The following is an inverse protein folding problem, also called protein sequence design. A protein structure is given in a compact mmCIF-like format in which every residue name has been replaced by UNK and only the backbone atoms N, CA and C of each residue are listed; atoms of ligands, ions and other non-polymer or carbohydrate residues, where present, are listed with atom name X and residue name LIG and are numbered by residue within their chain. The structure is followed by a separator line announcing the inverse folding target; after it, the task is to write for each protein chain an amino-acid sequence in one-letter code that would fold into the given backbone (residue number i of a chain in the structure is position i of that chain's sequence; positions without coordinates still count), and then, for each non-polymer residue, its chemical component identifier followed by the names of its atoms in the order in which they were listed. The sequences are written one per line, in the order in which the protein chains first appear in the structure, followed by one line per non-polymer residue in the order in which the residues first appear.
data_IF_573354713354
#
_entry.id   IF_573354713354
#
_cell.length_a   1.000
_cell.length_b   1.000
_cell.length_c   1.000
_cell.angle_alpha   90.00
_cell.angle_beta   90.00
_cell.angle_gamma   90.00
#
_symmetry.space_group_name_H-M   'P 1'
#
loop_
_entity.id
_entity.type
_entity.pdbx_description
1 polymer ?
#
# COMPACT_ATOMS: atom_id res chain seq x y z
N UNK A 1 -3.15 28.31 -4.64
CA UNK A 1 -4.16 28.23 -6.14
C UNK A 1 -5.51 28.13 -5.82
N UNK A 2 -6.11 28.60 -6.89
CA UNK A 2 -7.59 28.52 -6.84
C UNK A 2 -8.42 28.46 -8.71
N UNK A 3 -9.77 28.26 -8.53
CA UNK A 3 -10.63 28.02 -9.33
C UNK A 3 -10.57 28.83 -10.72
N UNK A 4 -10.17 28.93 -11.88
CA UNK A 4 -10.38 29.88 -12.88
C UNK A 4 -11.49 29.45 -13.81
N UNK A 5 -11.71 27.94 -14.22
CA UNK A 5 -12.85 27.64 -15.42
C UNK A 5 -13.46 26.46 -14.85
N UNK A 6 -14.46 26.25 -15.19
CA UNK A 6 -15.31 24.94 -14.43
C UNK A 6 -15.96 24.75 -15.74
N UNK A 7 -15.73 23.16 -16.10
CA UNK A 7 -16.60 22.86 -17.66
C UNK A 7 -16.97 21.77 -17.57
N UNK A 8 -18.48 21.91 -17.32
CA UNK A 8 -19.50 21.14 -17.23
C UNK A 8 -20.09 20.54 -19.10
N UNK A 9 -20.27 19.06 -19.13
CA UNK A 9 -20.38 18.41 -20.11
C UNK A 9 -21.33 16.89 -20.04
N UNK A 10 -22.82 16.81 -20.23
CA UNK A 10 -23.46 15.82 -19.92
C UNK A 10 -23.79 15.85 -18.59
N UNK A 11 -23.61 16.84 -17.69
CA UNK A 11 -23.97 16.35 -16.25
C UNK A 11 -24.94 17.26 -15.81
N UNK A 12 -25.92 16.30 -15.05
CA UNK A 12 -27.10 16.38 -14.75
C UNK A 12 -27.95 17.29 -15.11
N UNK A 13 -28.15 18.67 -15.00
CA UNK A 13 -28.99 19.50 -15.38
C UNK A 13 -27.97 20.49 -16.85
N UNK A 14 -26.77 19.91 -17.07
CA UNK A 14 -25.91 20.32 -18.41
C UNK A 14 -26.36 19.48 -18.93
N UNK A 15 -27.07 19.62 -20.34
CA UNK A 15 -27.08 18.53 -21.73
C UNK A 15 -25.78 19.01 -22.52
N UNK A 16 -25.67 20.21 -22.82
CA UNK A 16 -24.34 20.33 -23.73
C UNK A 16 -23.21 21.16 -23.02
N UNK A 17 -21.98 21.03 -23.50
CA UNK A 17 -20.94 21.75 -22.54
C UNK A 17 -21.03 23.35 -22.47
N UNK A 18 -20.86 23.35 -21.27
CA UNK A 18 -21.19 24.56 -20.51
C UNK A 18 -19.59 25.03 -19.81
N UNK A 19 -19.36 26.30 -20.11
CA UNK A 19 -18.01 26.91 -19.76
C UNK A 19 -18.43 27.95 -18.99
N UNK A 20 -17.73 27.91 -17.68
CA UNK A 20 -18.35 29.19 -16.27
C UNK A 20 -16.26 29.64 -16.33
N UNK A 21 -16.41 30.77 -16.52
CA UNK A 21 -15.21 31.67 -16.52
C UNK A 21 -15.34 32.84 -15.82
N UNK A 22 -14.37 33.59 -15.10
CA UNK A 22 -14.58 34.87 -14.65
C UNK A 22 -14.84 34.88 -12.93
N UNK A 23 -13.97 33.63 -12.11
CA UNK A 23 -13.82 33.11 -10.75
C UNK A 23 -13.34 34.25 -10.43
N UNK A 24 -13.62 34.69 -9.23
CA UNK A 24 -12.65 35.80 -8.58
C UNK A 24 -11.70 34.77 -7.46
N UNK A 25 -10.56 35.24 -7.50
CA UNK A 25 -9.99 34.18 -5.90
C UNK A 25 -10.33 34.80 -4.61
N UNK A 26 -10.84 36.11 -4.14
CA UNK A 26 -11.67 35.85 -2.59
C UNK A 26 -13.00 35.48 -2.84
N UNK A 27 -14.20 35.86 -3.61
CA UNK A 27 -15.69 35.78 -3.86
C UNK A 27 -16.44 35.58 -4.95
N UNK A 28 -17.01 34.66 -4.91
CA UNK A 28 -18.07 34.13 -5.82
C UNK A 28 -18.78 33.79 -5.12
N UNK A 29 -20.01 34.39 -5.75
CA UNK A 29 -21.11 34.41 -6.04
C UNK A 29 -22.33 33.14 -7.01
N UNK A 30 -23.09 32.35 -6.62
CA UNK A 30 -23.71 31.78 -7.37
C UNK A 30 -25.30 31.74 -7.57
N UNK A 31 -26.24 32.90 -8.12
CA UNK A 31 -27.66 32.87 -7.96
C UNK A 31 -28.20 32.77 -9.28
N UNK A 32 -30.16 32.62 -9.28
CA UNK A 32 -30.75 32.15 -10.10
C UNK A 32 -31.61 31.80 -9.51
N UNK A 33 -32.77 31.70 -10.52
CA UNK A 33 -34.55 30.73 -10.23
C UNK A 33 -34.21 29.48 -9.91
N UNK A 34 -35.35 29.29 -8.43
CA UNK A 34 -35.43 27.75 -8.24
C UNK A 34 -35.61 26.83 -9.63
N UNK A 35 -34.76 25.88 -9.28
CA UNK A 35 -34.88 24.79 -10.35
C UNK A 35 -33.87 24.66 -11.32
N UNK A 36 -33.27 26.10 -11.58
CA UNK A 36 -31.67 26.35 -12.60
C UNK A 36 -30.54 25.67 -12.52
N UNK A 37 -30.59 24.84 -12.07
CA UNK A 37 -29.22 23.49 -11.34
C UNK A 37 -28.25 24.67 -10.81
N UNK A 38 -28.49 25.17 -10.45
CA UNK A 38 -27.21 25.64 -9.35
C UNK A 38 -26.46 24.94 -8.06
N UNK A 39 -27.56 23.99 -7.43
CA UNK A 39 -26.61 23.43 -6.72
C UNK A 39 -26.03 22.16 -7.61
N UNK A 40 -26.21 22.15 -8.48
CA UNK A 40 -25.71 21.13 -9.73
C UNK A 40 -24.48 21.47 -10.08
N UNK A 41 -24.39 22.87 -9.80
CA UNK A 41 -22.71 23.02 -9.93
C UNK A 41 -21.85 22.82 -8.64
N UNK A 42 -22.21 23.19 -7.15
CA UNK A 42 -22.05 22.52 -6.69
C UNK A 42 -21.42 20.83 -6.40
N UNK A 43 -22.33 20.34 -6.89
CA UNK A 43 -22.44 18.88 -6.92
C UNK A 43 -21.21 18.59 -8.46
N UNK A 44 -20.86 19.53 -9.16
CA UNK A 44 -19.99 18.87 -9.89
C UNK A 44 -18.88 19.60 -9.18
N UNK A 45 -18.70 20.38 -8.98
CA UNK A 45 -17.39 20.78 -7.82
C UNK A 45 -17.14 19.51 -7.37
N UNK A 46 -17.39 19.17 -6.28
CA UNK A 46 -17.80 17.97 -5.48
C UNK A 46 -17.55 16.14 -6.10
N UNK A 47 -18.37 16.22 -7.28
CA UNK A 47 -17.81 15.45 -7.96
C UNK A 47 -16.00 15.32 -8.35
N UNK A 48 -16.01 16.53 -8.84
CA UNK A 48 -14.02 16.59 -9.61
C UNK A 48 -13.51 16.36 -8.14
N UNK A 49 -13.51 16.58 -7.47
CA UNK A 49 -12.84 16.53 -6.59
C UNK A 49 -13.03 15.32 -5.33
N UNK A 50 -13.69 14.42 -6.11
CA UNK A 50 -13.90 12.65 -5.70
C UNK A 50 -14.61 12.82 -3.81
N UNK A 51 -15.29 13.65 -4.01
CA UNK A 51 -16.44 12.68 -2.67
C UNK A 51 -16.41 11.74 -2.91
N UNK A 52 -16.75 10.74 -2.28
CA UNK A 52 -16.99 9.33 -2.41
C UNK A 52 -18.68 8.88 -2.26
N UNK A 53 -19.06 9.49 -0.95
CA UNK A 53 -20.42 9.63 -0.46
C UNK A 53 -21.57 10.21 -2.10
N UNK A 54 -21.69 9.52 -2.86
CA UNK A 54 -23.05 9.93 -3.91
C UNK A 54 -24.07 10.08 -3.21
N UNK A 55 -24.92 10.03 -1.98
CA UNK A 55 -26.01 10.54 -1.38
C UNK A 55 -25.90 11.89 -1.05
N UNK A 56 -24.49 12.99 -0.66
CA UNK A 56 -24.60 13.75 -0.82
C UNK A 56 -24.51 14.93 -2.06
N UNK A 57 -24.13 14.53 -3.21
CA UNK A 57 -24.07 15.02 -4.61
C UNK A 57 -26.07 14.72 -4.81
N UNK A 58 -26.64 14.40 -4.10
CA UNK A 58 -28.25 14.10 -4.17
C UNK A 58 -28.22 12.62 -5.68
N UNK A 59 -27.50 11.75 -5.45
CA UNK A 59 -27.63 10.86 -6.17
C UNK A 59 -27.32 9.32 -5.81
N UNK A 60 -28.03 8.29 -6.03
CA UNK A 60 -27.98 6.97 -5.32
C UNK A 60 -27.06 6.23 -6.28
N UNK A 61 -27.22 6.32 -7.57
CA UNK A 61 -26.13 5.52 -8.63
C UNK A 61 -25.42 6.74 -9.37
N UNK A 62 -23.75 6.25 -10.34
CA UNK A 62 -23.24 7.01 -10.81
C UNK A 62 -23.85 7.66 -12.18
N UNK A 63 -24.83 6.59 -12.69
CA UNK A 63 -25.59 7.01 -13.30
C UNK A 63 -26.77 8.34 -13.11
N UNK A 64 -27.19 8.35 -12.46
CA UNK A 64 -27.56 9.77 -11.92
C UNK A 64 -27.22 11.36 -12.07
N UNK A 65 -25.54 11.21 -12.13
CA UNK A 65 -25.19 12.40 -12.29
C UNK A 65 -25.19 12.64 -14.00
N UNK A 66 -25.38 11.55 -14.63
CA UNK A 66 -25.15 11.58 -16.24
C UNK A 66 -26.51 12.68 -16.59
N UNK A 67 -27.09 13.35 -17.77
CA UNK A 67 -28.31 14.44 -17.91
C UNK A 67 -28.93 13.18 -18.33
N UNK A 68 -30.27 13.28 -17.90
CA UNK A 68 -31.25 12.01 -18.34
C UNK A 68 -30.88 10.97 -17.69
N UNK A 69 -30.02 10.87 -16.97
CA UNK A 69 -29.49 9.07 -16.79
C UNK A 69 -29.56 8.67 -17.89
N UNK A 70 -28.69 9.22 -19.42
CA UNK A 70 -28.48 8.71 -20.50
C UNK A 70 -30.06 8.45 -21.49
N UNK A 71 -31.04 8.55 -21.31
CA UNK A 71 -32.23 8.36 -21.73
C UNK A 71 -32.10 9.14 -22.30
N UNK A 72 -31.46 10.75 -22.83
CA UNK A 72 -31.47 11.59 -23.82
C UNK A 72 -30.19 11.44 -25.11
N UNK A 73 -30.08 10.44 -25.20
CA UNK A 73 -28.74 10.42 -26.14
C UNK A 73 -27.39 10.58 -25.55
N UNK A 74 -27.43 11.39 -24.77
CA UNK A 74 -26.26 11.58 -23.65
C UNK A 74 -25.53 10.60 -22.51
N UNK A 75 -24.98 9.72 -23.25
CA UNK A 75 -24.54 9.06 -22.41
C UNK A 75 -22.68 8.84 -21.60
N UNK A 76 -22.44 9.75 -21.54
CA UNK A 76 -21.01 10.19 -20.92
C UNK A 76 -21.31 11.67 -20.31
N UNK A 77 -21.08 11.79 -18.89
CA UNK A 77 -20.89 13.31 -18.54
C UNK A 77 -19.25 13.29 -17.44
N UNK A 78 -18.60 14.80 -18.05
CA UNK A 78 -17.45 15.03 -17.92
C UNK A 78 -17.50 16.38 -17.17
N UNK A 79 -16.85 16.41 -16.04
CA UNK A 79 -16.67 17.95 -15.51
C UNK A 79 -15.44 18.09 -14.98
N UNK A 80 -14.65 19.18 -15.71
CA UNK A 80 -13.42 19.77 -15.52
C UNK A 80 -13.37 20.64 -14.89
N UNK A 81 -11.94 21.33 -14.10
CA UNK A 81 -11.87 22.31 -13.49
C UNK A 81 -10.43 22.35 -13.92
N UNK A 82 -9.79 23.92 -14.26
CA UNK A 82 -8.87 24.37 -14.51
C UNK A 82 -8.60 25.26 -13.03
N UNK A 83 -7.87 25.17 -11.99
CA UNK A 83 -7.14 25.44 -11.51
C UNK A 83 -6.13 26.81 -12.06
N UNK A 84 -5.61 27.96 -11.01
CA UNK A 84 -4.27 28.67 -11.51
C UNK A 84 -3.29 28.29 -10.49
N UNK A 85 -1.99 27.90 -10.79
CA UNK A 85 -1.15 27.57 -10.24
C UNK A 85 0.01 28.49 -10.17
N UNK A 86 -0.23 29.49 -10.72
CA UNK A 86 0.62 30.61 -10.88
C UNK A 86 1.91 31.35 -9.47
N UNK A 87 0.77 30.85 -7.75
CA UNK A 87 1.70 30.67 -6.62
C UNK A 87 2.20 29.08 -6.57
N UNK A 88 3.61 29.38 -6.05
CA UNK A 88 4.53 28.08 -6.10
C UNK A 88 4.19 27.28 -4.81
N UNK A 89 4.19 28.36 -3.89
CA UNK A 89 4.43 28.24 -2.64
C UNK A 89 3.22 27.48 -2.45
N UNK A 90 1.89 27.61 -2.97
CA UNK A 90 0.17 26.82 -2.59
C UNK A 90 0.23 25.65 -3.58
N UNK A 91 1.23 25.57 -4.74
CA UNK A 91 1.28 24.39 -5.64
C UNK A 91 1.71 23.18 -4.90
N UNK A 92 0.24 22.01 -5.47
CA UNK A 92 0.71 20.27 -5.00
C UNK A 92 1.78 19.96 -5.58
N UNK A 93 2.41 18.88 -4.52
CA UNK A 93 4.26 18.46 -4.80
C UNK A 93 4.23 17.75 -6.05
N UNK A 94 5.26 18.21 -6.64
CA UNK A 94 5.66 17.48 -8.36
C UNK A 94 4.31 18.35 -9.45
N UNK A 95 3.98 19.61 -8.90
CA UNK A 95 3.09 20.27 -10.09
C UNK A 95 4.13 22.00 -10.00
N UNK A 96 4.81 22.00 -9.68
CA UNK A 96 5.35 23.32 -9.33
C UNK A 96 5.64 24.05 -10.68
N UNK A 97 6.12 22.89 -11.74
CA UNK A 97 6.66 23.83 -13.46
C UNK A 97 5.10 23.54 -14.18
N UNK A 98 3.98 23.78 -13.76
CA UNK A 98 2.62 23.73 -14.10
C UNK A 98 2.15 25.29 -13.32
N UNK A 99 2.17 25.71 -14.89
CA UNK A 99 1.24 27.69 -14.28
C UNK A 99 -0.11 27.09 -14.00
N UNK A 100 -1.08 26.19 -14.90
CA UNK A 100 -2.14 26.21 -14.56
C UNK A 100 -2.01 24.36 -14.67
N UNK A 101 -3.67 23.94 -13.30
CA UNK A 101 -3.52 22.64 -13.45
C UNK A 101 -5.37 22.25 -13.97
N UNK A 102 -4.90 21.35 -14.47
CA UNK A 102 -6.64 20.72 -15.04
C UNK A 102 -6.93 19.60 -14.58
N UNK A 103 -7.79 19.66 -13.82
CA UNK A 103 -9.09 17.94 -13.15
C UNK A 103 -9.92 17.62 -13.63
N UNK A 104 -9.90 16.61 -14.10
CA UNK A 104 -11.10 16.59 -15.09
C UNK A 104 -11.56 15.01 -14.55
N UNK A 105 -12.89 14.38 -14.14
CA UNK A 105 -13.32 13.40 -13.94
C UNK A 105 -14.46 13.78 -14.92
N UNK A 106 -14.82 11.99 -15.80
CA UNK A 106 -15.29 11.43 -16.97
C UNK A 106 -16.35 9.89 -16.13
N UNK A 107 -17.22 10.15 -16.74
CA UNK A 107 -18.46 9.00 -15.87
C UNK A 107 -18.93 8.52 -17.95
N UNK A 108 -19.15 7.29 -17.89
CA UNK A 108 -20.05 7.11 -18.78
C UNK A 108 -20.70 5.54 -19.00
N UNK A 109 -22.24 5.28 -19.23
CA UNK A 109 -22.45 4.06 -19.61
C UNK A 109 -21.73 3.20 -20.49
N UNK A 110 -21.66 1.12 -20.06
CA UNK A 110 -21.99 0.95 -18.76
C UNK A 110 -20.51 1.56 -17.49
N UNK A 111 -21.11 2.28 -16.32
CA UNK A 111 -19.78 2.60 -15.17
C UNK A 111 -18.38 2.52 -15.45
N UNK A 112 -18.26 3.52 -16.30
CA UNK A 112 -16.51 3.85 -16.50
C UNK A 112 -16.60 5.00 -15.82
N UNK A 113 -15.48 5.29 -14.96
CA UNK A 113 -15.42 6.10 -14.03
C UNK A 113 -14.23 6.92 -14.32
N UNK A 114 -13.09 7.19 -14.80
CA UNK A 114 -11.63 7.69 -15.26
C UNK A 114 -11.52 9.14 -14.47
N UNK A 115 -10.43 9.71 -13.84
CA UNK A 115 -9.87 11.28 -13.53
C UNK A 115 -8.51 11.01 -14.42
N UNK A 116 -8.74 12.36 -14.83
CA UNK A 116 -7.59 13.02 -15.92
C UNK A 116 -6.81 14.26 -15.01
N UNK A 117 -5.54 14.16 -14.61
CA UNK A 117 -4.68 15.40 -14.37
C UNK A 117 -3.74 15.92 -15.52
N UNK A 118 -4.39 16.60 -16.12
CA UNK A 118 -3.63 17.79 -17.48
C UNK A 118 -3.72 16.58 -18.53
N UNK A 119 -5.07 16.16 -18.52
CA UNK A 119 -4.72 14.98 -19.78
C UNK A 119 -4.16 13.75 -19.57
N UNK A 120 -3.53 13.41 -18.27
CA UNK A 120 -3.39 12.09 -17.99
C UNK A 120 -4.08 11.34 -17.06
N UNK A 121 -4.32 9.81 -17.40
CA UNK A 121 -4.81 9.33 -16.56
C UNK A 121 -4.74 9.46 -14.94
N UNK A 122 -5.43 9.54 -14.03
CA UNK A 122 -5.08 8.84 -12.45
C UNK A 122 -5.42 8.41 -12.04
N UNK A 123 -5.31 8.07 -10.35
CA UNK A 123 -6.08 7.37 -9.83
C UNK A 123 -7.01 8.27 -8.74
N UNK A 124 -8.17 8.13 -8.62
CA UNK A 124 -9.23 8.59 -7.44
C UNK A 124 -7.89 8.96 -6.08
N UNK A 125 -7.17 7.89 -5.77
CA UNK A 125 -6.13 7.96 -4.46
C UNK A 125 -5.11 9.59 -4.48
N UNK A 126 -4.58 9.42 -6.06
CA UNK A 126 -3.72 10.33 -6.47
C UNK A 126 -4.46 11.71 -6.22
N UNK A 127 -5.66 11.91 -6.78
CA UNK A 127 -6.37 13.08 -6.86
C UNK A 127 -6.55 13.64 -5.59
N UNK A 128 -6.78 12.54 -4.58
CA UNK A 128 -7.35 12.68 -2.97
C UNK A 128 -6.07 13.14 -2.46
N UNK A 129 -4.85 12.38 -2.95
CA UNK A 129 -3.37 12.79 -2.26
C UNK A 129 -3.03 14.78 -2.11
N UNK A 130 -3.11 15.06 -4.10
CA UNK A 130 -3.01 15.75 -5.00
C UNK A 130 -4.08 17.32 -3.94
N UNK A 131 -5.42 17.07 -3.38
CA UNK A 131 -6.11 17.91 -3.17
C UNK A 131 -5.57 17.99 -1.59
N UNK A 132 -5.34 16.69 -1.16
CA UNK A 132 -4.70 16.71 0.32
C UNK A 132 -3.56 18.14 0.72
N UNK A 133 -2.59 17.89 -0.23
CA UNK A 133 -1.35 19.06 -0.74
C UNK A 133 -1.56 19.97 -0.45
N UNK A 134 -2.69 20.59 -1.02
CA UNK A 134 -3.40 21.95 -1.19
C UNK A 134 -4.16 22.14 -0.18
N UNK A 135 -4.24 21.42 1.21
CA UNK A 135 -5.16 21.40 2.20
C UNK A 135 -6.77 21.82 1.83
N UNK A 136 -7.02 20.91 0.53
CA UNK A 136 -8.17 20.64 0.17
C UNK A 136 -8.70 19.28 0.18
N UNK A 137 -9.05 19.04 1.88
CA UNK A 137 -9.59 17.87 2.12
C UNK A 137 -11.38 17.85 1.75
N UNK A 138 -11.54 17.17 0.90
CA UNK A 138 -12.84 16.93 0.39
C UNK A 138 -13.65 16.38 1.34
N UNK A 139 -13.11 14.76 1.71
CA UNK A 139 -14.15 14.04 2.31
C UNK A 139 -14.44 14.52 4.20
N UNK A 140 -13.63 16.03 4.37
CA UNK A 140 -13.92 16.44 5.65
C UNK A 140 -15.35 17.28 5.45
N UNK A 141 -16.52 17.13 5.85
CA UNK A 141 -17.90 17.44 6.35
C UNK A 141 -17.78 19.71 6.39
N UNK A 142 -16.44 19.44 6.82
CA UNK A 142 -16.35 21.19 7.12
C UNK A 142 -15.51 22.12 6.58
N UNK A 143 -15.41 21.36 4.85
CA UNK A 143 -14.73 22.34 4.03
C UNK A 143 -15.90 22.25 3.21
N UNK A 144 -16.82 21.59 2.98
CA UNK A 144 -18.29 21.50 2.22
C UNK A 144 -19.73 21.96 3.19
N UNK A 145 -19.95 22.73 3.31
CA UNK A 145 -21.16 23.30 4.23
C UNK A 145 -22.38 22.48 2.94
N UNK A 146 -23.40 21.84 2.63
CA UNK A 146 -24.46 21.56 2.19
C UNK A 146 -25.40 21.43 2.83
N UNK A 147 -26.83 21.69 2.36
CA UNK A 147 -27.62 22.35 2.79
C UNK A 147 -28.12 21.04 3.65
N UNK A 148 -28.98 21.05 4.77
CA UNK A 148 -29.24 20.35 5.70
C UNK A 148 -28.05 19.37 7.00
N UNK A 149 -26.33 20.14 6.75
CA UNK A 149 -25.22 19.71 7.03
C UNK A 149 -25.19 20.63 8.06
N UNK A 150 -25.77 22.06 8.61
CA UNK A 150 -25.62 22.64 9.57
C UNK A 150 -25.88 22.42 10.77
N UNK A 151 -26.79 21.52 10.88
CA UNK A 151 -27.42 20.97 12.22
C UNK A 151 -26.54 20.03 12.58
N UNK A 152 -25.32 19.53 11.78
CA UNK A 152 -24.35 18.20 11.66
C UNK A 152 -23.65 18.90 13.00
N UNK A 153 -23.23 19.82 11.94
CA UNK A 153 -22.06 21.21 12.80
C UNK A 153 -22.29 21.66 13.85
N UNK A 154 -23.48 21.94 14.08
CA UNK A 154 -23.61 22.21 15.71
C UNK A 154 -23.84 21.18 16.85
N UNK A 155 -23.84 19.74 16.39
CA UNK A 155 -24.08 18.86 16.85
C UNK A 155 -22.58 17.97 16.86
N UNK A 156 -21.92 18.44 16.46
CA UNK A 156 -20.58 17.77 16.16
C UNK A 156 -20.07 16.78 17.53
N UNK A 157 -19.60 15.94 17.63
CA UNK A 157 -18.93 15.13 18.43
C UNK A 157 -17.42 15.96 18.89
N UNK A 158 -16.91 15.79 20.16
CA UNK A 158 -15.12 16.41 20.38
C UNK A 158 -14.72 16.11 19.32
N UNK A 159 -14.21 14.58 19.22
CA UNK A 159 -14.01 13.96 18.29
C UNK A 159 -13.61 14.50 16.78
N UNK A 160 -14.90 15.40 16.16
CA UNK A 160 -15.30 15.99 14.95
C UNK A 160 -14.33 16.86 14.74
N UNK A 161 -14.84 17.58 16.35
CA UNK A 161 -14.36 19.27 16.27
C UNK A 161 -12.28 18.75 16.28
N UNK A 162 -12.51 18.02 16.81
CA UNK A 162 -10.66 18.00 16.88
C UNK A 162 -10.26 17.82 15.65
N UNK A 163 -10.76 16.63 14.85
CA UNK A 163 -10.08 16.70 13.13
C UNK A 163 -10.70 17.73 12.64
N UNK A 164 -11.60 18.49 12.75
CA UNK A 164 -11.73 19.84 12.21
C UNK A 164 -10.02 20.95 12.11
N UNK A 165 -9.57 20.92 13.97
CA UNK A 165 -8.74 21.74 14.27
C UNK A 165 -7.56 21.56 13.33
N UNK A 166 -7.48 19.85 13.77
CA UNK A 166 -6.18 19.38 12.82
C UNK A 166 -6.06 19.10 11.56
N UNK A 167 -7.40 19.79 11.24
CA UNK A 167 -7.38 19.90 9.81
C UNK A 167 -6.89 21.72 9.43
N UNK A 168 -7.37 22.23 9.98
CA UNK A 168 -7.28 23.52 9.41
C UNK A 168 -5.70 23.88 10.41
N UNK A 169 -5.08 23.43 10.58
CA UNK A 169 -3.81 23.41 11.79
C UNK A 169 -2.86 22.64 10.58
N UNK A 170 -3.42 21.90 9.59
CA UNK A 170 -2.55 21.14 8.68
C UNK A 170 -2.13 19.95 9.00
N UNK A 171 -1.63 19.42 10.27
CA UNK A 171 -1.33 17.96 10.85
C UNK A 171 -2.04 16.73 10.88
N UNK A 172 -3.36 16.92 10.24
CA UNK A 172 -3.91 15.82 10.24
C UNK A 172 -3.12 14.82 9.62
N UNK A 173 -2.70 15.08 8.03
CA UNK A 173 -1.81 14.77 7.30
C UNK A 173 -0.52 13.95 7.58
N UNK A 174 0.38 14.60 8.42
CA UNK A 174 1.20 13.66 9.02
C UNK A 174 0.78 12.83 10.27
N UNK A 175 -0.16 12.78 11.10
CA UNK A 175 -0.88 11.70 11.50
C UNK A 175 -1.85 10.51 11.47
N UNK A 176 -2.25 10.88 10.27
CA UNK A 176 -2.53 9.82 9.36
C UNK A 176 -1.00 8.74 8.81
N UNK A 177 -0.20 9.17 8.26
CA UNK A 177 1.14 8.75 7.73
C UNK A 177 1.73 8.47 8.61
N UNK A 178 1.81 8.82 9.92
CA UNK A 178 2.48 8.75 11.77
C UNK A 178 1.99 7.24 12.01
N UNK A 179 0.51 7.30 11.43
CA UNK A 179 -0.47 6.17 11.97
C UNK A 179 -0.02 4.90 11.19
N UNK A 180 -0.26 5.33 10.00
CA UNK A 180 0.17 3.96 9.03
C UNK A 180 1.14 3.64 9.11
N UNK A 181 2.53 4.52 9.22
CA UNK A 181 3.60 4.06 9.94
C UNK A 181 3.74 3.15 10.94
N UNK A 182 3.12 3.32 12.05
CA UNK A 182 3.18 2.51 13.24
C UNK A 182 2.54 0.91 13.18
N UNK A 183 1.16 1.23 12.00
CA UNK A 183 0.44 -0.41 11.45
C UNK A 183 1.85 -0.78 11.21
N UNK A 184 2.14 -0.61 9.94
CA UNK A 184 2.89 -1.08 9.03
C UNK A 184 4.25 -1.89 10.18
N UNK A 185 4.90 -0.69 10.97
CA UNK A 185 5.88 -1.72 12.29
C UNK A 185 5.41 -2.60 12.92
N UNK A 186 4.14 -2.69 13.41
CA UNK A 186 3.50 -3.71 14.42
C UNK A 186 3.17 -5.05 13.69
N UNK A 187 3.01 -5.28 12.30
CA UNK A 187 2.77 -5.63 11.51
C UNK A 187 4.26 -6.38 11.09
N UNK A 188 4.93 -5.78 10.99
CA UNK A 188 6.31 -6.58 10.93
C UNK A 188 7.23 -6.98 11.60
N UNK A 189 6.93 -6.20 12.76
CA UNK A 189 7.46 -6.79 14.16
C UNK A 189 6.80 -8.13 14.86
N UNK A 190 5.58 -8.64 14.11
CA UNK A 190 4.89 -9.81 14.55
C UNK A 190 5.39 -10.94 13.93
N UNK A 191 5.70 -10.07 12.41
CA UNK A 191 6.22 -11.42 11.73
C UNK A 191 7.56 -11.91 11.99
N UNK A 192 8.70 -10.91 12.44
CA UNK A 192 9.73 -10.92 13.13
C UNK A 192 10.12 -11.76 13.95
N UNK A 193 8.84 -12.21 14.89
CA UNK A 193 8.54 -12.55 16.22
C UNK A 193 8.04 -13.96 15.85
N UNK A 194 7.19 -14.29 14.82
CA UNK A 194 7.08 -15.82 14.48
C UNK A 194 8.02 -16.06 13.61
N UNK A 195 8.98 -15.68 12.81
CA UNK A 195 10.18 -16.34 12.16
C UNK A 195 11.36 -16.48 13.37
N UNK A 196 11.51 -15.82 14.29
CA UNK A 196 12.45 -15.59 15.44
C UNK A 196 11.94 -17.22 16.06
N UNK A 197 10.84 -17.55 16.51
CA UNK A 197 10.26 -18.60 17.22
C UNK A 197 10.58 -20.17 16.30
N UNK A 198 10.25 -20.06 14.73
CA UNK A 198 10.52 -20.81 13.90
C UNK A 198 11.75 -21.57 13.83
N UNK A 199 12.87 -20.23 14.28
CA UNK A 199 14.41 -20.48 13.71
C UNK A 199 14.88 -21.61 14.96
N UNK A 200 14.14 -21.02 16.57
CA UNK A 200 14.42 -21.35 17.73
C UNK A 200 14.00 -22.76 17.84
N UNK A 201 12.80 -23.23 16.94
CA UNK A 201 11.83 -24.44 17.75
C UNK A 201 12.38 -25.55 16.81
N UNK A 202 12.62 -24.89 15.25
CA UNK A 202 12.89 -25.90 14.13
C UNK A 202 14.06 -25.57 13.96
N UNK A 203 15.15 -25.04 13.17
CA UNK A 203 16.15 -24.97 12.85
C UNK A 203 17.22 -24.77 13.97
N UNK A 204 17.31 -24.32 15.06
CA UNK A 204 18.31 -24.87 16.44
C UNK A 204 17.93 -26.25 16.96
N UNK A 205 17.02 -26.86 16.92
CA UNK A 205 17.09 -27.82 17.55
C UNK A 205 17.61 -28.82 15.92
N UNK A 206 17.28 -29.32 14.91
CA UNK A 206 17.77 -29.78 14.29
C UNK A 206 19.48 -29.79 14.08
N UNK A 207 20.17 -28.29 14.05
CA UNK A 207 21.36 -28.35 14.18
C UNK A 207 22.02 -28.56 15.37
N UNK A 208 21.52 -28.77 16.50
CA UNK A 208 21.98 -29.26 18.10
C UNK A 208 21.86 -31.04 17.56
N UNK A 209 20.74 -31.52 16.74
CA UNK A 209 20.86 -33.10 16.24
C UNK A 209 22.13 -32.88 15.57
N UNK A 210 22.52 -32.64 14.33
CA UNK A 210 23.45 -32.54 13.54
C UNK A 210 24.61 -32.54 14.07
N UNK A 211 24.96 -31.51 15.64
CA UNK A 211 26.18 -31.67 16.37
C UNK A 211 26.29 -32.59 17.08
N UNK A 212 25.22 -33.58 17.20
CA UNK A 212 25.53 -34.62 18.03
C UNK A 212 26.15 -35.65 17.24
N UNK A 213 25.64 -35.67 16.06
CA UNK A 213 25.44 -36.87 14.84
C UNK A 213 27.27 -36.61 14.72
N UNK A 214 27.43 -35.53 14.58
CA UNK A 214 28.67 -35.19 14.35
C UNK A 214 29.80 -35.94 14.91
N UNK A 215 29.77 -35.26 16.22
CA UNK A 215 30.17 -36.29 17.53
C UNK A 215 30.33 -37.46 17.57
N UNK A 216 29.29 -38.48 17.91
CA UNK A 216 29.31 -39.64 17.59
C UNK A 216 30.25 -40.16 15.79
N UNK A 217 29.83 -39.72 15.17
CA UNK A 217 30.58 -39.83 14.11
C UNK A 217 32.36 -40.04 14.49
N UNK A 218 32.55 -38.77 14.51
CA UNK A 218 33.99 -38.55 14.84
C UNK A 218 34.52 -39.55 16.21
N UNK A 219 33.53 -39.71 16.96
CA UNK A 219 33.87 -40.94 18.18
C UNK A 219 34.11 -42.18 17.38
N UNK A 220 33.32 -42.96 16.15
CA UNK A 220 32.99 -43.98 15.90
C UNK A 220 34.75 -44.05 14.62
N UNK A 221 34.74 -42.69 13.99
CA UNK A 221 36.18 -42.80 12.94
C UNK A 221 37.33 -43.09 14.03
N UNK A 222 37.58 -42.56 15.45
CA UNK A 222 38.91 -42.82 16.15
C UNK A 222 38.45 -44.05 16.49
N UNK A 223 37.15 -44.84 16.83
CA UNK A 223 37.70 -46.27 17.17
C UNK A 223 37.88 -47.22 16.15
N UNK A 224 37.50 -46.81 14.87
CA UNK A 224 37.81 -47.49 13.85
C UNK A 224 39.43 -47.70 13.69
N UNK A 225 40.37 -46.62 13.55
CA UNK A 225 41.92 -46.08 13.48
C UNK A 225 42.42 -46.90 14.94
N UNK A 226 42.08 -47.13 15.96
CA UNK A 226 42.68 -47.60 17.22
C UNK A 226 42.24 -49.02 16.76
N UNK A 227 41.33 -49.53 15.66
CA UNK A 227 40.69 -50.52 16.07
C UNK A 227 42.07 -51.40 14.45
N UNK A 228 41.67 -51.00 13.32
CA UNK A 228 42.78 -50.80 12.34
C UNK A 228 44.24 -51.37 13.01
N UNK A 229 44.36 -50.52 13.88
CA UNK A 229 45.80 -50.52 14.77
C UNK A 229 46.17 -51.73 15.57
N UNK A 230 45.40 -51.68 16.22
CA UNK A 230 45.31 -53.21 17.29
C UNK A 230 45.41 -54.21 15.92
N UNK A 231 44.49 -54.62 15.07
CA UNK A 231 44.28 -55.74 14.10
C UNK A 231 45.54 -56.12 13.04
N UNK A 232 46.25 -54.57 13.13
CA UNK A 232 47.54 -54.61 12.19
C UNK A 232 48.64 -55.25 13.33
N UNK A 233 48.29 -54.87 14.84
CA UNK A 233 49.52 -55.44 15.44
C UNK A 233 49.07 -57.07 15.94
N UNK A 234 47.95 -57.32 16.13
CA UNK A 234 47.18 -58.83 15.96
C UNK A 234 48.16 -59.77 14.93
N UNK A 235 47.67 -58.87 13.69
CA UNK A 235 48.35 -59.79 12.42
C UNK A 235 49.72 -60.07 12.46
N UNK A 236 50.60 -59.08 12.99
CA UNK A 236 51.78 -58.91 12.80
C UNK A 236 52.71 -60.35 14.19
N UNK A 237 51.73 -60.26 15.44
CA UNK A 237 51.92 -61.17 16.32
C UNK A 237 51.50 -62.36 15.84
N UNK A 238 50.07 -62.77 15.24
CA UNK A 238 49.82 -64.25 14.51
C UNK A 238 51.30 -64.48 13.90
N UNK A 239 51.70 -63.74 12.75
CA UNK A 239 52.90 -63.98 11.90
C UNK A 239 54.14 -64.62 12.34
N UNK A 240 54.42 -63.96 13.60
CA UNK A 240 55.95 -63.98 13.86
C UNK A 240 55.50 -65.51 15.01
N UNK A 241 54.56 -65.46 15.40
CA UNK A 241 53.90 -66.56 16.52
C UNK A 241 53.97 -67.84 15.79
N UNK A 242 53.42 -67.82 14.66
CA UNK A 242 53.25 -69.23 13.21
C UNK A 242 54.70 -69.39 12.65
N UNK A 243 56.01 -68.24 12.29
CA UNK A 243 57.29 -68.20 11.91
C UNK A 243 58.10 -68.54 13.07
N UNK A 244 57.84 -68.54 14.38
CA UNK A 244 58.58 -69.66 15.13
C UNK A 244 58.14 -70.91 15.64
N UNK A 245 57.06 -71.37 15.45
CA UNK A 245 56.22 -72.51 15.37
C UNK A 245 56.90 -73.65 14.63
N UNK A 246 57.15 -72.62 12.93
CA UNK A 246 56.99 -73.20 11.84
C UNK A 246 59.03 -73.60 11.67
N UNK A 247 59.68 -72.43 12.20
CA UNK A 247 61.33 -73.14 12.68
C UNK A 247 61.51 -74.10 14.08
N UNK A 248 60.52 -73.92 15.18
CA UNK A 248 60.90 -74.63 16.05
C UNK A 248 60.61 -76.61 15.43
N UNK A 249 59.30 -76.20 14.24
CA UNK A 249 59.19 -77.74 13.59
C UNK A 249 60.10 -78.35 12.64
N UNK A 250 60.57 -77.22 11.91
CA UNK A 250 62.04 -77.35 10.90
C UNK A 250 62.89 -78.46 11.77
N UNK A 251 63.43 -77.67 12.88
CA UNK A 251 64.12 -77.75 13.78
C UNK A 251 64.30 -79.51 14.29
N UNK A 252 62.57 -79.49 14.56
CA UNK A 252 62.35 -81.15 15.19
C UNK A 252 62.46 -82.28 14.30
N UNK A 253 61.97 -81.91 12.62
CA UNK A 253 62.20 -82.44 11.54
C UNK A 253 63.57 -82.50 11.35
N UNK A 254 64.68 -82.02 11.72
CA UNK A 254 66.24 -81.58 11.14
C UNK A 254 66.65 -82.82 12.27
N UNK A 255 66.03 -83.02 13.46
CA UNK A 255 66.90 -83.84 14.44
C UNK A 255 66.51 -84.59 14.08
N UNK A 256 65.61 -85.32 13.43
CA UNK A 256 65.01 -86.95 13.11
C UNK A 256 65.65 -87.62 11.74
N UNK A 257 66.18 -86.93 11.25
CA UNK A 257 67.12 -87.09 10.03
C UNK A 257 68.55 -87.53 9.84
N UNK A 258 69.50 -87.33 11.47
CA UNK A 258 70.89 -87.69 11.25
C UNK A 258 70.68 -88.90 12.40
#
# INVERSE_FOLDING_TARGET
MHIQELILDGFKSYPVRTQITGWDPSFNAITGLNGSGKSNILDAICFVLGLTNLSSMRAQNQQDLIYKRGQAGVTKASVTIVFDNSDRSTSPVGMEDYAQITVTRQIAIPNISKYLVNGHKSTQQAIQTLFQSVQLNINNPNFLIMQGRITKVLNMKPAEILGMVEEAAGTRMFEEKKEKALRTIARKDRKVEELKATIDEEITKKLDKLREDKRIYLAWQKTCTELEHIGRTLRAFEWVDATQRAEAKDEEIAGVKG
#
